data_IF_472504531796
#
_entry.id   IF_472504531796
#
_cell.length_a   1.000
_cell.length_b   1.000
_cell.length_c   1.000
_cell.angle_alpha   90.00
_cell.angle_beta   90.00
_cell.angle_gamma   90.00
#
_symmetry.space_group_name_H-M   'P 1'
#
loop_
_entity.id
_entity.type
_entity.pdbx_description
1 polymer ?
#
# COMPACT_ATOMS: atom_id res chain seq x y z
N UNK A 1 33.37 -35.52 -51.61
CA UNK A 1 32.53 -36.09 -51.42
C UNK A 1 31.29 -36.32 -50.04
N UNK A 2 30.33 -35.17 -50.36
CA UNK A 2 29.69 -35.30 -48.59
C UNK A 2 28.40 -35.98 -48.70
N UNK A 3 28.31 -36.79 -48.46
CA UNK A 3 26.50 -37.75 -48.45
C UNK A 3 25.53 -37.04 -47.51
N UNK A 4 24.69 -36.87 -48.69
CA UNK A 4 22.64 -36.22 -48.73
C UNK A 4 22.32 -37.16 -48.34
N UNK A 5 21.93 -36.71 -46.86
CA UNK A 5 20.56 -37.14 -46.10
C UNK A 5 19.33 -36.94 -46.27
N UNK A 6 18.04 -37.93 -46.80
CA UNK A 6 17.07 -37.66 -46.96
C UNK A 6 16.32 -36.96 -45.48
N UNK A 7 15.12 -35.73 -45.85
CA UNK A 7 14.09 -35.54 -44.57
C UNK A 7 13.08 -36.42 -44.86
N UNK A 8 12.31 -36.70 -43.61
CA UNK A 8 11.63 -37.46 -43.63
C UNK A 8 9.49 -36.63 -43.59
N UNK A 9 8.98 -36.15 -44.27
CA UNK A 9 7.68 -35.88 -44.27
C UNK A 9 6.60 -36.63 -43.56
N UNK A 10 6.32 -36.05 -42.23
CA UNK A 10 5.01 -36.72 -41.58
C UNK A 10 3.54 -36.00 -42.24
N UNK A 11 3.39 -36.61 -42.84
CA UNK A 11 1.71 -36.22 -43.06
C UNK A 11 0.99 -36.01 -41.98
N UNK A 12 0.30 -35.22 -41.22
CA UNK A 12 -0.51 -35.48 -39.73
C UNK A 12 -2.15 -34.69 -40.44
N UNK A 13 -3.06 -35.37 -40.51
CA UNK A 13 -4.39 -35.43 -41.00
C UNK A 13 -5.43 -35.06 -39.97
N UNK A 14 -5.89 -34.14 -40.24
CA UNK A 14 -6.98 -33.23 -39.72
C UNK A 14 -8.12 -33.60 -39.96
N UNK A 15 -9.13 -34.27 -38.75
CA UNK A 15 -10.72 -34.27 -39.43
C UNK A 15 -11.35 -33.23 -38.86
N UNK A 16 -12.49 -32.75 -39.34
CA UNK A 16 -13.30 -31.87 -39.18
C UNK A 16 -14.56 -32.38 -38.36
N UNK A 17 -14.96 -32.00 -37.91
CA UNK A 17 -16.58 -31.98 -37.64
C UNK A 17 -17.12 -30.63 -37.29
N UNK A 18 -18.04 -30.62 -38.51
CA UNK A 18 -18.67 -29.41 -38.60
C UNK A 18 -19.83 -29.14 -38.07
N UNK A 19 -20.30 -28.62 -36.55
CA UNK A 19 -22.00 -28.35 -36.03
C UNK A 19 -22.19 -26.96 -36.57
N UNK A 20 -23.57 -26.68 -37.27
CA UNK A 20 -24.02 -25.27 -37.77
C UNK A 20 -24.49 -24.99 -35.92
N UNK A 21 -24.63 -23.78 -36.03
CA UNK A 21 -25.79 -22.81 -35.21
C UNK A 21 -25.50 -21.92 -35.27
N UNK A 22 -27.20 -21.48 -35.54
CA UNK A 22 -27.24 -19.92 -36.30
C UNK A 22 -27.11 -18.73 -35.28
N UNK A 23 -26.61 -17.65 -35.25
CA UNK A 23 -25.64 -17.19 -34.43
C UNK A 23 -26.79 -15.51 -34.84
N UNK A 24 -28.10 -14.96 -34.21
CA UNK A 24 -28.54 -13.80 -34.25
C UNK A 24 -27.22 -12.74 -34.01
N UNK A 25 -26.86 -11.69 -34.98
CA UNK A 25 -26.04 -10.52 -34.81
C UNK A 25 -26.80 -9.58 -33.81
N UNK A 26 -26.58 -9.40 -32.59
CA UNK A 26 -26.30 -8.09 -31.47
C UNK A 26 -24.97 -7.43 -32.21
N UNK A 27 -25.74 -5.58 -32.35
CA UNK A 27 -24.95 -4.95 -32.49
C UNK A 27 -24.21 -4.50 -31.25
N UNK A 28 -22.95 -5.32 -30.66
CA UNK A 28 -22.48 -4.06 -29.41
C UNK A 28 -21.12 -3.15 -29.34
N UNK A 29 -21.57 -2.24 -29.36
CA UNK A 29 -20.46 -1.39 -29.68
C UNK A 29 -19.44 -1.83 -28.89
N UNK A 30 -18.08 -2.21 -29.35
CA UNK A 30 -16.85 -2.04 -28.76
C UNK A 30 -16.03 -0.77 -27.85
N UNK A 31 -16.67 -0.93 -26.58
CA UNK A 31 -15.45 -0.06 -25.58
C UNK A 31 -14.57 -1.39 -25.46
N UNK A 32 -13.24 -0.81 -25.86
CA UNK A 32 -11.88 -1.61 -25.39
C UNK A 32 -11.90 -0.88 -24.15
N UNK A 33 -12.47 -1.40 -23.23
CA UNK A 33 -12.21 -1.46 -21.51
C UNK A 33 -10.86 -2.69 -21.37
N UNK A 34 -9.68 -2.27 -21.24
CA UNK A 34 -8.79 -2.85 -20.61
C UNK A 34 -9.52 -4.06 -19.98
N UNK A 35 -9.04 -5.12 -19.78
CA UNK A 35 -9.62 -6.35 -19.00
C UNK A 35 -9.30 -5.91 -17.81
N UNK A 36 -9.94 -6.37 -16.77
CA UNK A 36 -9.08 -6.01 -15.54
C UNK A 36 -7.92 -7.07 -15.30
N UNK A 37 -6.88 -6.63 -14.99
CA UNK A 37 -6.22 -8.35 -14.55
C UNK A 37 -6.42 -8.97 -13.13
N UNK A 38 -7.11 -10.33 -14.01
CA UNK A 38 -7.62 -11.74 -12.89
C UNK A 38 -6.59 -12.11 -12.31
N UNK A 39 -6.74 -11.19 -10.55
CA UNK A 39 -5.49 -12.06 -9.69
C UNK A 39 -6.37 -13.71 -9.81
N UNK A 40 -5.06 -14.32 -9.60
CA UNK A 40 -5.36 -15.66 -9.47
C UNK A 40 -4.66 -15.53 -7.20
N UNK A 41 -5.62 -15.12 -6.73
CA UNK A 41 -5.35 -15.16 -4.93
C UNK A 41 -4.77 -16.73 -5.58
N UNK A 42 -3.16 -16.91 -5.23
CA UNK A 42 -2.67 -18.17 -4.61
C UNK A 42 -3.26 -17.87 -3.18
N UNK A 43 -3.72 -19.06 -2.43
CA UNK A 43 -3.97 -19.61 -1.43
C UNK A 43 -2.73 -19.70 -0.66
N UNK A 44 -2.70 -18.23 0.24
CA UNK A 44 -1.22 -18.33 0.89
C UNK A 44 -0.59 -19.83 1.53
N UNK A 45 0.34 -20.62 0.60
CA UNK A 45 0.84 -21.25 1.49
C UNK A 45 2.46 -20.96 1.78
N UNK A 46 3.11 -21.66 2.52
CA UNK A 46 4.34 -21.65 2.69
C UNK A 46 4.58 -20.32 3.86
N UNK A 47 6.05 -19.45 3.01
CA UNK A 47 5.74 -18.26 4.06
C UNK A 47 4.82 -17.29 3.81
N UNK A 48 3.73 -17.44 3.37
CA UNK A 48 2.43 -16.93 3.03
C UNK A 48 1.07 -16.91 3.48
N UNK A 49 0.97 -18.54 4.14
CA UNK A 49 0.31 -19.18 4.81
C UNK A 49 -0.45 -18.16 6.12
N UNK A 50 -1.59 -17.53 5.74
CA UNK A 50 -2.34 -16.90 6.81
C UNK A 50 -2.56 -16.96 8.17
N UNK A 51 -2.99 -18.72 7.70
CA UNK A 51 -3.80 -19.64 8.89
C UNK A 51 -2.54 -20.09 9.84
N UNK A 52 -1.25 -19.35 9.91
CA UNK A 52 0.12 -20.01 10.81
C UNK A 52 0.35 -18.20 11.54
N UNK A 53 0.86 -18.16 12.61
CA UNK A 53 1.84 -17.97 13.07
C UNK A 53 3.53 -18.44 12.87
N UNK A 54 4.25 -17.41 11.55
CA UNK A 54 5.12 -18.00 11.36
C UNK A 54 6.49 -17.35 12.65
N UNK A 55 7.89 -18.55 13.23
CA UNK A 55 8.62 -18.47 13.40
C UNK A 55 9.83 -17.15 13.09
N UNK A 56 10.22 -16.21 13.09
CA UNK A 56 11.34 -15.42 11.95
C UNK A 56 12.31 -14.99 13.43
N UNK A 57 12.90 -15.35 13.15
CA UNK A 57 14.79 -15.41 13.84
C UNK A 57 15.82 -15.45 13.46
N UNK A 58 15.74 -13.37 13.45
CA UNK A 58 17.42 -12.53 13.05
C UNK A 58 18.78 -12.85 14.19
N UNK A 59 19.73 -12.72 13.39
CA UNK A 59 20.88 -12.79 14.04
C UNK A 59 21.42 -11.96 13.08
N UNK A 60 21.84 -10.70 14.21
CA UNK A 60 22.75 -9.70 13.79
C UNK A 60 23.84 -8.78 14.63
N UNK A 61 24.94 -8.44 14.17
CA UNK A 61 25.88 -7.87 14.76
C UNK A 61 25.11 -6.52 15.42
N UNK A 62 25.17 -6.13 16.60
CA UNK A 62 24.45 -5.18 17.56
C UNK A 62 25.41 -3.94 17.26
N UNK A 63 26.74 -4.16 17.23
CA UNK A 63 27.39 -2.85 16.83
C UNK A 63 27.06 -2.28 14.95
N UNK A 64 26.63 -3.20 14.12
CA UNK A 64 26.27 -3.05 12.92
C UNK A 64 24.75 -2.35 13.41
N UNK A 65 24.04 -3.01 13.85
CA UNK A 65 22.58 -2.15 14.07
C UNK A 65 22.36 -0.93 14.70
N UNK A 66 23.60 -0.93 15.87
CA UNK A 66 24.12 1.17 16.40
C UNK A 66 24.38 1.47 14.89
N UNK A 67 25.26 1.39 14.28
CA UNK A 67 25.82 1.72 13.08
C UNK A 67 25.29 2.60 12.28
N UNK A 68 24.05 1.83 11.94
CA UNK A 68 22.89 1.96 10.86
C UNK A 68 21.49 2.83 11.70
N UNK A 69 21.38 2.81 13.05
CA UNK A 69 20.70 3.76 13.36
C UNK A 69 20.90 4.97 13.48
N UNK A 70 22.23 5.02 14.17
CA UNK A 70 23.61 6.30 14.08
C UNK A 70 23.60 6.75 12.45
N UNK A 71 23.53 6.34 11.67
CA UNK A 71 23.17 6.89 10.41
C UNK A 71 22.10 7.18 9.79
N UNK A 72 21.12 6.21 9.85
CA UNK A 72 19.55 6.87 9.38
C UNK A 72 19.57 8.19 10.33
N UNK A 73 19.97 8.66 11.43
CA UNK A 73 19.57 9.09 12.44
C UNK A 73 20.26 10.95 11.90
N UNK A 74 21.91 10.92 11.25
CA UNK A 74 22.60 11.92 10.95
C UNK A 74 21.64 12.06 9.64
N UNK A 75 21.22 11.24 8.48
CA UNK A 75 21.72 11.10 7.28
C UNK A 75 20.52 10.99 6.55
N UNK A 76 19.55 10.07 7.22
CA UNK A 76 18.25 9.58 7.10
C UNK A 76 18.32 8.28 5.97
N UNK A 77 19.70 8.17 5.91
CA UNK A 77 20.08 7.03 4.55
C UNK A 77 19.73 5.56 5.89
N UNK A 78 18.93 4.90 4.72
CA UNK A 78 18.63 3.42 5.55
C UNK A 78 19.63 2.37 4.64
N UNK A 79 20.93 1.79 5.79
CA UNK A 79 21.56 1.03 4.91
C UNK A 79 22.00 -0.09 5.24
N UNK A 80 22.22 -1.18 4.49
CA UNK A 80 21.73 -2.64 4.27
C UNK A 80 22.93 -3.24 5.69
N UNK A 81 22.75 -4.15 6.34
CA UNK A 81 23.41 -5.01 6.98
C UNK A 81 23.53 -6.21 6.81
N UNK A 82 24.41 -7.34 6.74
CA UNK A 82 24.27 -8.70 6.97
C UNK A 82 24.03 -9.03 8.46
N UNK A 83 22.84 -9.98 7.77
CA UNK A 83 22.46 -10.86 9.03
C UNK A 83 22.12 -12.39 8.79
N UNK A 84 21.74 -13.28 9.38
CA UNK A 84 21.30 -14.48 9.72
C UNK A 84 19.66 -14.21 9.79
N UNK A 85 18.82 -15.17 9.12
CA UNK A 85 17.54 -14.89 8.95
C UNK A 85 16.83 -16.47 9.12
N UNK A 86 16.45 -16.90 10.30
CA UNK A 86 15.80 -18.69 10.15
C UNK A 86 14.67 -17.90 10.03
N UNK A 87 13.27 -18.43 9.36
CA UNK A 87 12.35 -18.73 9.19
C UNK A 87 11.52 -19.89 8.84
N UNK A 88 10.74 -20.73 9.97
CA UNK A 88 10.16 -21.67 10.50
C UNK A 88 11.33 -22.67 10.30
N UNK A 89 12.60 -22.34 11.11
CA UNK A 89 13.57 -23.66 11.35
C UNK A 89 14.31 -23.38 9.46
N UNK A 90 13.92 -23.14 8.53
CA UNK A 90 14.80 -22.73 7.19
C UNK A 90 15.62 -21.25 7.29
N UNK A 91 17.18 -21.81 7.20
CA UNK A 91 18.10 -20.87 7.71
C UNK A 91 19.02 -20.11 6.32
N UNK A 92 18.75 -18.46 6.53
CA UNK A 92 19.40 -18.37 5.75
C UNK A 92 20.66 -17.31 5.73
N UNK A 93 21.94 -17.82 5.43
CA UNK A 93 22.70 -17.39 5.75
C UNK A 93 22.93 -15.41 5.10
N UNK A 94 23.86 -14.86 5.42
CA UNK A 94 24.01 -13.53 4.87
C UNK A 94 22.98 -12.68 3.98
N UNK A 95 21.76 -12.91 4.71
CA UNK A 95 20.75 -11.78 4.02
C UNK A 95 20.86 -10.34 4.43
N UNK A 96 20.16 -9.82 4.10
CA UNK A 96 20.28 -8.46 4.07
C UNK A 96 19.33 -7.78 4.99
N UNK A 97 19.33 -6.96 5.77
CA UNK A 97 18.55 -6.49 6.70
C UNK A 97 18.53 -4.80 7.01
N UNK A 98 17.74 -4.26 6.59
CA UNK A 98 17.66 -2.73 6.68
C UNK A 98 16.34 -2.11 7.40
N UNK A 99 16.31 -1.27 7.51
CA UNK A 99 15.35 -0.19 8.31
C UNK A 99 14.30 0.30 7.26
N UNK A 100 13.24 -0.28 7.38
CA UNK A 100 11.91 0.25 6.71
C UNK A 100 10.84 0.99 6.87
N UNK A 101 10.27 2.36 6.20
CA UNK A 101 9.27 3.00 6.36
C UNK A 101 9.94 4.17 6.83
N UNK A 102 8.55 5.30 6.74
CA UNK A 102 9.43 6.85 7.08
C UNK A 102 8.59 7.52 8.04
N UNK A 103 6.88 6.92 8.56
CA UNK A 103 6.55 7.60 10.16
C UNK A 103 6.90 6.84 10.71
N UNK A 104 6.96 5.20 10.87
CA UNK A 104 7.34 4.40 11.76
C UNK A 104 8.89 4.19 12.63
N UNK A 105 9.85 5.27 11.91
CA UNK A 105 10.91 5.61 12.19
C UNK A 105 11.20 7.13 12.58
N UNK A 106 10.17 7.88 12.82
CA UNK A 106 9.81 9.12 13.56
C UNK A 106 10.26 8.46 15.15
N UNK A 107 12.01 9.15 15.58
CA UNK A 107 12.13 9.19 16.89
C UNK A 107 12.45 7.63 17.27
N UNK A 108 13.30 7.20 16.69
CA UNK A 108 13.76 5.96 16.76
C UNK A 108 15.35 6.47 17.43
N UNK A 109 15.33 5.77 18.29
CA UNK A 109 17.13 5.97 19.05
C UNK A 109 17.58 5.05 19.63
N UNK A 110 19.12 5.32 19.93
CA UNK A 110 20.30 4.43 20.24
C UNK A 110 19.43 3.56 21.00
N UNK A 111 18.49 4.15 22.06
CA UNK A 111 18.28 2.83 22.86
C UNK A 111 16.58 2.00 22.03
N UNK A 112 16.66 2.11 21.22
CA UNK A 112 15.62 1.56 20.44
C UNK A 112 15.59 -0.18 20.27
N UNK A 113 14.92 -1.08 20.94
CA UNK A 113 15.25 -2.47 20.52
C UNK A 113 14.68 -2.95 19.25
N UNK A 114 15.84 -3.82 18.57
CA UNK A 114 15.60 -4.40 17.61
C UNK A 114 14.45 -5.21 17.07
N UNK A 115 14.14 -5.66 18.20
CA UNK A 115 12.65 -6.18 18.20
C UNK A 115 11.35 -5.26 17.79
N UNK A 116 11.94 -4.24 18.24
CA UNK A 116 10.57 -2.72 17.69
C UNK A 116 10.88 -2.30 16.71
N UNK A 117 12.28 -2.74 15.94
CA UNK A 117 11.99 -1.65 14.38
C UNK A 117 11.24 -2.48 13.43
N UNK A 118 10.90 -1.64 12.72
CA UNK A 118 10.44 -1.89 11.39
C UNK A 118 11.84 -1.68 10.12
N UNK A 119 11.76 -3.71 9.85
CA UNK A 119 12.52 -3.99 8.89
C UNK A 119 12.32 -4.35 7.62
N UNK A 120 12.83 -4.43 6.42
CA UNK A 120 13.48 -5.09 5.68
C UNK A 120 13.89 -5.84 5.41
N UNK A 121 13.54 -7.43 5.44
CA UNK A 121 15.10 -8.36 5.18
C UNK A 121 14.73 -8.85 3.61
N UNK A 122 16.25 -8.52 3.09
CA UNK A 122 16.45 -9.49 2.07
C UNK A 122 17.06 -10.76 1.71
N UNK A 123 16.60 -11.85 1.39
CA UNK A 123 17.09 -13.00 1.97
C UNK A 123 18.16 -13.30 0.71
N UNK A 124 18.49 -12.84 -0.52
CA UNK A 124 19.49 -12.54 -1.67
C UNK A 124 20.58 -11.41 -1.53
N UNK A 125 20.37 -10.41 -0.41
CA UNK A 125 21.07 -8.87 -0.86
C UNK A 125 22.68 -9.31 -1.19
N UNK A 126 23.36 -10.49 -0.12
CA UNK A 126 24.55 -10.85 -0.03
C UNK A 126 24.68 -12.23 -1.01
N UNK A 127 23.90 -13.05 -1.17
CA UNK A 127 24.13 -14.35 -1.80
C UNK A 127 22.65 -14.51 -3.07
N UNK A 128 23.16 -14.31 -3.71
CA UNK A 128 22.16 -14.28 -5.05
C UNK A 128 21.35 -15.35 -5.24
N UNK A 129 19.80 -15.31 -5.49
CA UNK A 129 18.83 -16.07 -5.53
C UNK A 129 18.32 -16.88 -4.42
N UNK A 130 18.97 -16.25 -2.69
CA UNK A 130 18.10 -17.00 -1.86
C UNK A 130 16.50 -16.50 -1.72
N UNK A 131 15.74 -17.31 -1.70
CA UNK A 131 14.45 -17.46 -1.71
C UNK A 131 13.73 -18.40 -1.17
N UNK A 132 12.26 -18.09 -0.27
CA UNK A 132 11.53 -19.14 0.11
C UNK A 132 10.28 -18.72 -0.32
N UNK A 133 9.24 -20.11 -1.02
CA UNK A 133 8.67 -20.27 -1.18
C UNK A 133 8.22 -18.81 -2.58
N UNK A 134 9.14 -18.99 -3.36
CA UNK A 134 9.67 -18.14 -4.18
C UNK A 134 9.03 -16.35 -3.84
N UNK A 135 9.53 -16.02 -2.77
CA UNK A 135 9.81 -14.72 -1.98
C UNK A 135 11.39 -14.66 -1.81
N UNK A 136 11.93 -13.06 -2.36
CA UNK A 136 13.34 -12.61 -1.43
C UNK A 136 13.10 -11.80 -0.77
N UNK A 137 11.94 -11.12 -0.23
CA UNK A 137 11.97 -9.84 0.41
C UNK A 137 10.69 -10.13 1.33
N UNK A 138 10.78 -9.76 2.45
CA UNK A 138 9.57 -9.48 3.77
C UNK A 138 9.84 -8.19 3.48
N UNK A 139 8.51 -7.65 4.92
CA UNK A 139 8.80 -6.37 4.98
C UNK A 139 8.28 -6.93 6.95
N UNK A 140 9.00 -6.58 7.84
CA UNK A 140 8.47 -6.58 9.47
C UNK A 140 7.98 -5.38 9.78
N UNK A 141 6.94 -5.19 9.92
CA UNK A 141 6.13 -3.86 10.21
C UNK A 141 6.21 -3.96 11.65
N UNK A 142 6.53 -2.23 12.21
CA UNK A 142 6.72 -1.87 13.41
C UNK A 142 5.18 -2.25 14.90
N UNK A 143 4.39 -2.72 14.05
CA UNK A 143 2.63 -2.75 14.16
C UNK A 143 2.08 -1.27 14.85
N UNK A 144 0.84 -0.65 14.53
CA UNK A 144 0.53 0.74 14.41
C UNK A 144 -0.34 -0.34 15.90
N UNK A 145 -0.73 -1.43 16.01
CA UNK A 145 -1.63 -1.69 17.07
C UNK A 145 -0.88 -3.16 18.05
N UNK A 146 -1.58 -3.60 18.80
CA UNK A 146 -0.61 -4.85 19.17
C UNK A 146 -0.61 -5.44 18.67
N UNK A 147 -1.78 -6.13 17.88
CA UNK A 147 -2.20 -7.04 16.71
C UNK A 147 -2.02 -7.17 15.54
N UNK A 148 -1.76 -5.90 15.21
CA UNK A 148 -2.03 -5.33 13.32
C UNK A 148 -3.28 -6.02 12.48
N UNK A 149 -3.88 -6.12 13.30
CA UNK A 149 -5.53 -6.93 12.85
C UNK A 149 -6.10 -5.92 11.67
N UNK A 150 -6.20 -4.57 11.84
CA UNK A 150 -6.42 -3.48 10.96
C UNK A 150 -5.94 -3.53 9.81
N UNK A 151 -3.80 -4.01 9.27
CA UNK A 151 -3.78 -4.01 8.06
C UNK A 151 -3.85 -5.34 7.60
N UNK A 152 -3.84 -6.62 8.45
CA UNK A 152 -3.83 -7.85 8.19
C UNK A 152 -5.69 -8.56 7.66
N UNK A 153 -6.60 -7.56 8.05
CA UNK A 153 -8.14 -8.10 7.45
C UNK A 153 -8.18 -6.76 6.13
N UNK A 154 -7.63 -5.34 6.17
CA UNK A 154 -7.48 -4.78 4.93
C UNK A 154 -7.11 -5.16 3.69
N UNK A 155 -5.53 -6.06 4.32
CA UNK A 155 -5.14 -6.45 2.68
C UNK A 155 -5.75 -7.35 2.37
N UNK A 156 -6.47 -8.53 3.11
CA UNK A 156 -7.54 -9.46 2.73
C UNK A 156 -8.38 -9.32 2.30
N UNK A 157 -9.28 -7.91 2.30
CA UNK A 157 -10.34 -7.35 1.66
C UNK A 157 -9.99 -6.60 0.28
N UNK A 158 -8.91 -6.43 0.53
CA UNK A 158 -8.07 -5.19 -0.86
C UNK A 158 -8.16 -6.72 -2.11
N UNK A 159 -7.64 -7.76 -1.60
CA UNK A 159 -7.40 -9.03 -2.40
C UNK A 159 -8.56 -9.32 -3.11
N UNK A 160 -9.91 -9.67 -2.47
CA UNK A 160 -10.87 -10.21 -2.77
C UNK A 160 -11.74 -9.27 -3.12
N UNK A 161 -11.32 -7.90 -3.14
CA UNK A 161 -11.91 -6.34 -3.87
C UNK A 161 -11.18 -6.36 -5.43
N UNK A 162 -9.83 -7.72 -5.76
CA UNK A 162 -9.80 -7.56 -7.11
C UNK A 162 -8.60 -6.39 -7.49
N UNK A 163 -7.86 -6.04 -6.36
CA UNK A 163 -7.16 -4.97 -6.22
C UNK A 163 -6.05 -5.85 -6.55
N UNK A 164 -4.71 -4.99 -6.38
CA UNK A 164 -3.17 -5.81 -6.24
C UNK A 164 -3.11 -5.32 -4.78
N UNK A 165 -2.85 -6.57 -4.52
CA UNK A 165 -2.33 -6.28 -2.61
C UNK A 165 -1.08 -7.61 -2.40
N UNK A 166 -0.94 -7.36 -1.25
CA UNK A 166 0.44 -7.46 -0.60
C UNK A 166 -0.39 -9.12 0.28
N UNK A 167 0.62 -9.64 0.18
CA UNK A 167 0.47 -11.36 1.36
C UNK A 167 0.94 -10.42 2.69
N UNK A 168 0.17 -11.18 3.74
CA UNK A 168 0.09 -10.69 5.08
C UNK A 168 0.20 -12.26 6.01
N UNK A 169 1.04 -12.07 6.99
CA UNK A 169 1.54 -13.02 7.64
C UNK A 169 1.44 -12.71 9.27
N UNK A 170 0.84 -13.07 10.35
CA UNK A 170 1.28 -12.70 11.85
C UNK A 170 2.31 -13.52 12.22
N UNK A 171 4.00 -13.05 12.83
CA UNK A 171 5.10 -14.13 13.39
C UNK A 171 5.26 -13.37 14.19
N UNK A 172 6.30 -14.61 15.41
CA UNK A 172 7.37 -14.50 16.47
C UNK A 172 8.17 -13.92 15.97
N UNK A 173 8.45 -12.59 16.07
CA UNK A 173 9.71 -11.86 15.64
C UNK A 173 10.74 -11.73 16.99
N UNK A 174 12.12 -12.41 16.57
CA UNK A 174 12.65 -12.09 17.41
C UNK A 174 14.12 -11.65 17.02
N UNK A 175 14.95 -11.09 17.56
CA UNK A 175 16.34 -10.61 17.12
C UNK A 175 17.77 -10.99 18.22
N UNK A 176 18.92 -11.83 17.97
CA UNK A 176 19.30 -11.79 18.64
C UNK A 176 19.22 -12.91 20.48
N UNK A 177 17.99 -13.25 19.62
CA UNK A 177 17.57 -14.26 20.71
C UNK A 177 16.54 -13.42 22.33
N UNK A 178 16.75 -12.40 21.77
CA UNK A 178 15.73 -11.63 22.62
C UNK A 178 14.09 -11.90 22.84
N UNK A 179 13.34 -11.40 23.80
CA UNK A 179 11.90 -12.01 24.01
C UNK A 179 11.57 -11.88 22.28
N UNK A 180 10.70 -12.53 22.10
CA UNK A 180 9.94 -12.31 20.67
C UNK A 180 8.85 -11.03 20.81
N UNK A 181 8.33 -11.08 19.80
CA UNK A 181 7.35 -9.61 19.85
C UNK A 181 6.50 -10.42 18.52
N UNK A 182 4.44 -10.09 18.71
CA UNK A 182 4.08 -10.46 17.75
C UNK A 182 4.26 -9.41 16.53
N UNK A 183 4.74 -9.57 15.34
CA UNK A 183 4.43 -9.13 14.40
C UNK A 183 3.69 -9.18 12.98
N UNK A 184 3.77 -8.08 12.39
CA UNK A 184 2.06 -8.32 11.00
C UNK A 184 3.87 -8.28 10.03
N UNK A 185 4.03 -9.33 9.52
CA UNK A 185 4.77 -9.70 7.75
C UNK A 185 4.67 -9.56 6.80
N UNK A 186 4.42 -8.12 5.51
CA UNK A 186 3.57 -8.05 4.62
C UNK A 186 5.17 -8.22 3.51
N UNK A 187 4.66 -8.88 2.40
CA UNK A 187 5.42 -8.93 1.75
C UNK A 187 5.93 -7.37 0.70
N UNK A 188 6.85 -7.47 0.22
CA UNK A 188 7.61 -6.27 -0.40
C UNK A 188 7.03 -6.22 -1.46
N UNK A 189 6.68 -4.26 -2.44
CA UNK A 189 6.28 -4.34 -3.86
C UNK A 189 7.93 -4.44 -4.62
N UNK A 190 8.27 -6.10 -4.96
CA UNK A 190 9.24 -6.40 -5.63
C UNK A 190 9.44 -6.73 -7.05
N UNK A 191 9.78 -7.53 -7.87
CA UNK A 191 9.17 -7.73 -9.25
C UNK A 191 8.66 -9.15 -8.95
N UNK A 192 8.65 -10.15 -7.96
CA UNK A 192 7.99 -10.65 -7.31
C UNK A 192 6.71 -10.48 -7.01
N UNK A 193 6.52 -9.99 -6.44
CA UNK A 193 4.90 -9.54 -6.34
C UNK A 193 4.36 -8.81 -7.42
N UNK A 194 5.50 -8.14 -8.57
CA UNK A 194 4.69 -7.29 -9.96
C UNK A 194 4.51 -8.67 -10.38
N UNK A 195 5.22 -9.90 -10.58
CA UNK A 195 4.73 -11.24 -11.56
C UNK A 195 3.67 -11.69 -11.01
N UNK A 196 3.22 -11.38 -9.70
CA UNK A 196 2.09 -12.09 -9.12
C UNK A 196 0.74 -11.29 -9.98
N UNK A 197 1.11 -10.14 -9.48
CA UNK A 197 0.22 -8.71 -9.67
C UNK A 197 -0.72 -8.87 -10.93
N UNK A 198 0.68 -8.66 -11.72
CA UNK A 198 0.11 -8.50 -12.92
C UNK A 198 1.04 -8.87 -13.77
N UNK A 199 0.23 -8.75 -15.59
CA UNK A 199 1.04 -9.37 -16.69
C UNK A 199 2.03 -8.42 -17.42
N UNK A 200 2.49 -9.00 -17.94
CA UNK A 200 4.08 -8.37 -19.17
C UNK A 200 5.09 -7.75 -18.30
N UNK A 201 5.60 -7.22 -18.92
CA UNK A 201 6.87 -6.30 -18.61
C UNK A 201 6.16 -4.83 -18.03
N UNK A 202 6.72 -4.05 -16.79
CA UNK A 202 6.12 -3.21 -16.53
C UNK A 202 7.21 -2.25 -15.62
N UNK A 203 6.94 -1.43 -15.08
CA UNK A 203 7.49 -0.42 -14.46
C UNK A 203 6.33 0.15 -12.78
N UNK A 204 7.16 -0.07 -12.22
CA UNK A 204 6.57 -0.08 -10.40
C UNK A 204 7.34 1.41 -10.23
N UNK A 205 6.35 2.17 -10.02
CA UNK A 205 7.03 3.70 -9.05
C UNK A 205 5.93 4.16 -7.86
N UNK A 206 7.04 4.28 -6.62
CA UNK A 206 6.62 4.53 -5.44
C UNK A 206 6.22 6.17 -4.77
N UNK A 207 5.36 6.25 -4.52
CA UNK A 207 5.25 7.91 -4.46
C UNK A 207 5.59 8.07 -2.69
N UNK A 208 6.53 8.96 -2.68
CA UNK A 208 7.09 9.37 -1.65
C UNK A 208 6.93 10.50 -0.82
N UNK A 209 6.41 9.54 0.98
CA UNK A 209 5.51 10.22 1.74
C UNK A 209 5.74 12.27 1.82
N UNK A 210 7.08 12.35 1.23
CA UNK A 210 7.52 14.15 0.75
C UNK A 210 7.28 14.72 -0.16
N UNK A 211 6.98 14.04 -1.20
CA UNK A 211 6.44 14.17 -2.33
C UNK A 211 4.99 15.07 -3.10
N UNK A 212 4.92 15.31 -4.39
CA UNK A 212 3.85 15.93 -4.80
C UNK A 212 3.75 15.55 -6.38
N UNK A 213 2.85 15.30 -6.75
CA UNK A 213 2.35 14.79 -8.22
C UNK A 213 2.39 16.16 -8.56
N UNK A 214 3.37 17.42 -9.16
CA UNK A 214 3.47 18.50 -9.69
C UNK A 214 4.53 17.86 -10.70
N UNK A 215 4.40 18.45 -12.23
CA UNK A 215 5.06 18.41 -13.13
C UNK A 215 6.22 19.27 -12.95
N UNK A 216 7.50 18.84 -13.01
CA UNK A 216 8.90 19.29 -12.74
C UNK A 216 9.30 19.60 -14.40
N UNK A 217 9.14 19.32 -15.22
CA UNK A 217 10.10 19.21 -16.44
C UNK A 217 10.56 17.94 -16.69
N UNK A 218 10.95 18.16 -17.84
CA UNK A 218 11.65 16.28 -18.45
C UNK A 218 12.80 15.73 -18.00
N UNK A 219 13.52 16.65 -17.17
CA UNK A 219 14.70 16.07 -16.03
C UNK A 219 13.95 15.11 -15.26
N UNK A 220 14.83 13.94 -15.32
CA UNK A 220 14.05 12.62 -14.52
C UNK A 220 14.79 13.25 -12.91
N UNK A 221 15.86 14.00 -12.78
CA UNK A 221 16.46 14.14 -11.67
C UNK A 221 15.91 14.77 -11.04
N UNK A 222 14.77 15.44 -11.23
CA UNK A 222 13.70 16.36 -10.48
C UNK A 222 12.81 15.66 -9.81
N UNK A 223 12.81 14.49 -10.51
CA UNK A 223 11.47 13.33 -9.60
C UNK A 223 11.90 12.35 -8.31
N UNK A 224 13.07 12.57 -8.24
CA UNK A 224 14.04 11.52 -7.22
C UNK A 224 13.96 11.87 -5.69
N UNK A 225 13.26 12.87 -5.38
CA UNK A 225 12.87 12.88 -4.31
C UNK A 225 11.67 12.85 -3.50
N UNK A 226 10.72 12.52 -4.81
CA UNK A 226 9.16 12.30 -5.10
C UNK A 226 8.83 11.34 -5.26
N UNK A 227 9.64 10.93 -6.11
CA UNK A 227 9.45 9.03 -7.15
C UNK A 227 10.48 7.79 -6.79
N UNK A 228 10.27 7.05 -6.17
CA UNK A 228 11.13 5.98 -6.08
C UNK A 228 11.14 4.80 -7.54
N UNK A 229 11.74 4.53 -8.21
CA UNK A 229 11.88 3.53 -9.05
C UNK A 229 11.70 2.15 -8.58
N UNK A 230 11.01 1.20 -7.89
CA UNK A 230 10.99 0.15 -6.98
C UNK A 230 11.34 -1.49 -7.96
N UNK A 231 10.83 -1.34 -9.65
CA UNK A 231 11.11 -2.41 -10.44
C UNK A 231 11.13 -2.09 -12.03
N UNK A 232 11.37 -2.89 -12.69
CA UNK A 232 11.83 -2.69 -13.72
C UNK A 232 13.37 -1.77 -14.25
N UNK A 233 13.61 -1.54 -15.55
CA UNK A 233 14.63 -1.44 -16.12
C UNK A 233 14.46 0.45 -15.47
N UNK A 234 15.43 1.12 -15.46
CA UNK A 234 15.44 2.49 -14.59
C UNK A 234 15.41 3.28 -15.63
N UNK A 235 13.90 3.99 -15.87
CA UNK A 235 13.11 4.70 -16.63
C UNK A 235 11.94 5.88 -16.08
N UNK A 236 12.37 6.85 -15.84
CA UNK A 236 11.53 7.66 -14.82
C UNK A 236 10.55 8.35 -16.37
N UNK A 237 10.87 8.15 -17.76
CA UNK A 237 9.72 8.43 -19.27
C UNK A 237 8.42 8.58 -18.94
N UNK A 238 7.88 7.00 -18.45
CA UNK A 238 6.56 7.22 -18.58
C UNK A 238 5.69 7.92 -17.62
N UNK A 239 6.32 8.14 -16.04
CA UNK A 239 5.96 8.87 -15.19
C UNK A 239 5.58 9.61 -15.34
N UNK A 240 7.16 10.68 -15.95
CA UNK A 240 7.21 12.28 -16.44
C UNK A 240 6.21 12.72 -17.27
N UNK A 241 5.62 11.46 -18.42
CA UNK A 241 5.07 11.71 -19.35
C UNK A 241 3.52 11.92 -19.07
N UNK A 242 3.15 10.85 -18.01
CA UNK A 242 2.12 11.18 -17.39
C UNK A 242 1.94 12.40 -15.92
N UNK A 243 2.45 12.91 -15.32
CA UNK A 243 3.10 13.95 -14.98
C UNK A 243 2.57 15.32 -15.57
N UNK A 244 3.01 15.15 -16.58
CA UNK A 244 2.83 16.65 -17.39
C UNK A 244 1.39 16.40 -18.11
N UNK A 245 0.98 15.60 -18.29
CA UNK A 245 -0.29 15.17 -19.02
C UNK A 245 -1.52 15.54 -17.65
N UNK A 246 -1.08 15.03 -16.22
CA UNK A 246 -2.22 15.59 -15.16
C UNK A 246 -2.00 16.98 -15.09
N UNK A 247 -1.04 17.40 -15.01
CA UNK A 247 -0.87 19.12 -14.76
C UNK A 247 -1.45 19.87 -15.45
N UNK A 248 -1.22 19.59 -17.07
CA UNK A 248 -0.82 20.45 -18.67
C UNK A 248 -1.97 20.33 -19.09
N UNK A 249 -2.70 19.25 -19.00
CA UNK A 249 -3.70 18.61 -20.22
C UNK A 249 -4.86 19.89 -19.19
N UNK A 250 -5.56 20.77 -20.49
CA UNK A 250 -7.09 21.44 -20.08
C UNK A 250 -8.10 19.85 -19.30
N UNK A 251 -9.16 20.27 -18.67
CA UNK A 251 -10.15 19.78 -18.29
C UNK A 251 -10.82 18.79 -19.54
N UNK A 252 -11.05 19.35 -20.77
CA UNK A 252 -11.42 18.39 -21.87
C UNK A 252 -10.91 17.59 -21.96
N UNK A 253 -9.48 17.47 -22.64
CA UNK A 253 -8.49 16.84 -22.73
C UNK A 253 -8.36 15.53 -21.80
N UNK A 254 -8.10 16.19 -20.25
CA UNK A 254 -8.39 15.35 -18.98
C UNK A 254 -9.19 14.17 -19.14
N UNK A 255 -10.77 14.69 -19.19
CA UNK A 255 -12.07 13.80 -19.48
C UNK A 255 -11.65 13.23 -20.41
N UNK A 256 -11.51 13.20 -21.62
CA UNK A 256 -11.26 12.34 -22.92
C UNK A 256 -10.31 11.71 -23.23
N UNK A 257 -9.00 11.62 -22.43
CA UNK A 257 -7.87 11.03 -22.73
C UNK A 257 -7.24 10.18 -21.58
N UNK A 258 -7.60 10.88 -20.39
CA UNK A 258 -7.27 10.20 -19.04
C UNK A 258 -7.13 8.31 -19.37
N UNK A 259 -8.38 7.66 -20.05
CA UNK A 259 -8.59 6.27 -20.24
C UNK A 259 -7.63 5.43 -20.86
N UNK A 260 -6.72 6.56 -21.86
CA UNK A 260 -5.71 6.42 -22.76
C UNK A 260 -4.35 6.11 -21.74
N UNK A 261 -4.11 6.67 -20.40
CA UNK A 261 -3.02 6.75 -19.40
C UNK A 261 -3.70 6.32 -18.56
N UNK A 262 -4.55 5.68 -18.12
CA UNK A 262 -4.98 5.01 -16.49
C UNK A 262 -6.29 3.98 -16.61
N UNK A 263 -5.75 2.82 -15.99
CA UNK A 263 -6.98 2.08 -15.84
C UNK A 263 -8.18 3.00 -14.56
N UNK A 264 -9.04 3.69 -15.36
CA UNK A 264 -9.99 4.48 -14.72
C UNK A 264 -11.35 3.13 -13.89
N UNK A 265 -11.70 2.49 -14.37
CA UNK A 265 -11.90 1.42 -13.72
C UNK A 265 -11.49 0.44 -12.17
N UNK A 266 -10.34 0.32 -12.33
CA UNK A 266 -9.39 0.03 -11.24
C UNK A 266 -9.13 1.12 -10.18
N UNK A 267 -8.90 2.73 -10.65
CA UNK A 267 -8.63 3.69 -9.72
C UNK A 267 -9.83 4.09 -9.15
N UNK A 268 -10.86 3.49 -9.67
CA UNK A 268 -12.34 4.23 -8.85
C UNK A 268 -12.87 3.34 -7.92
N UNK A 269 -12.34 1.98 -7.94
CA UNK A 269 -12.30 0.60 -7.47
C UNK A 269 -11.64 0.56 -5.94
N UNK A 270 -10.27 1.52 -6.33
CA UNK A 270 -9.23 2.07 -5.48
C UNK A 270 -9.65 3.20 -4.00
N UNK A 271 -10.03 4.02 -5.27
CA UNK A 271 -10.63 5.25 -4.12
C UNK A 271 -11.55 4.65 -3.32
N UNK A 272 -12.70 3.92 -4.12
CA UNK A 272 -14.07 3.61 -2.92
C UNK A 272 -13.40 2.65 -2.08
N UNK A 273 -12.79 1.48 -2.22
CA UNK A 273 -11.75 0.83 -1.46
C UNK A 273 -11.13 1.38 -0.07
N UNK A 274 -10.01 2.69 -0.35
CA UNK A 274 -9.82 3.46 0.92
C UNK A 274 -11.17 3.94 1.39
N UNK A 275 -11.94 4.42 0.79
CA UNK A 275 -13.00 5.04 1.41
C UNK A 275 -13.54 4.12 2.21
N UNK A 276 -14.28 2.40 1.88
CA UNK A 276 -14.62 1.78 2.59
C UNK A 276 -14.55 1.07 4.26
N UNK A 277 -12.86 0.85 3.66
CA UNK A 277 -12.08 0.62 4.61
C UNK A 277 -11.44 1.82 6.06
N UNK A 278 -11.92 3.04 5.52
CA UNK A 278 -11.69 4.03 6.64
C UNK A 278 -10.29 4.37 6.49
N UNK A 279 -9.41 4.06 5.11
CA UNK A 279 -8.59 4.59 5.40
C UNK A 279 -8.00 5.85 4.83
N UNK A 280 -7.23 7.02 5.96
CA UNK A 280 -7.23 8.45 5.73
C UNK A 280 -5.74 8.67 4.78
N UNK A 281 -5.01 7.74 5.00
CA UNK A 281 -3.70 8.07 4.62
C UNK A 281 -3.02 7.61 3.57
N UNK A 282 -3.79 7.17 2.18
CA UNK A 282 -3.81 6.96 0.98
C UNK A 282 -3.53 7.97 0.16
N UNK A 283 -3.41 7.96 -1.03
CA UNK A 283 -2.66 8.40 -2.12
C UNK A 283 -3.24 10.27 -2.30
N UNK A 284 -4.04 10.29 -1.33
CA UNK A 284 -4.51 11.85 -0.88
C UNK A 284 -4.23 12.22 0.86
N UNK A 285 -3.44 11.44 1.42
CA UNK A 285 -3.18 11.44 2.84
C UNK A 285 -2.29 11.78 2.66
N UNK A 286 -2.10 11.89 4.30
CA UNK A 286 -0.91 12.74 4.29
C UNK A 286 0.66 12.10 4.33
N UNK A 287 0.78 10.79 4.06
CA UNK A 287 1.89 10.06 3.61
C UNK A 287 2.12 9.52 2.45
N UNK A 288 1.00 9.99 1.55
CA UNK A 288 0.85 9.56 -0.50
C UNK A 288 1.43 8.12 0.18
N UNK A 289 0.67 7.21 0.42
CA UNK A 289 0.84 6.06 0.18
C UNK A 289 0.11 5.42 -0.61
N UNK A 290 0.87 5.01 -2.44
CA UNK A 290 0.83 4.97 -2.82
C UNK A 290 1.42 4.45 -4.06
N UNK A 291 1.48 3.31 -5.22
CA UNK A 291 2.05 2.83 -6.21
C UNK A 291 1.27 3.59 -7.60
N UNK A 292 2.45 3.33 -8.46
CA UNK A 292 1.65 3.74 -10.28
C UNK A 292 2.43 2.67 -10.66
N UNK A 293 1.69 1.34 -11.33
CA UNK A 293 2.10 0.94 -12.11
C UNK A 293 2.26 1.15 -13.43
N UNK A 294 3.43 1.03 -14.20
CA UNK A 294 3.56 1.20 -15.36
C UNK A 294 3.30 -0.23 -16.67
N UNK A 295 2.32 -0.11 -17.40
CA UNK A 295 2.35 -1.50 -18.46
C UNK A 295 2.72 -0.80 -19.91
N UNK A 296 4.17 -1.52 -19.98
CA UNK A 296 4.63 -1.46 -21.46
C UNK A 296 4.15 -1.66 -22.56
N UNK A 297 3.17 -2.76 -22.18
CA UNK A 297 2.21 -3.36 -23.73
C UNK A 297 1.30 -2.06 -24.00
N UNK A 298 0.60 -1.48 -23.49
CA UNK A 298 -0.84 -0.93 -23.21
C UNK A 298 -0.36 0.76 -22.99
N UNK A 299 0.54 1.36 -22.33
CA UNK A 299 1.12 2.52 -21.84
C UNK A 299 0.38 2.78 -20.57
N UNK A 300 -0.55 2.20 -19.97
CA UNK A 300 -1.36 2.61 -19.06
C UNK A 300 -0.72 2.58 -17.75
N UNK A 301 -1.03 3.14 -16.77
CA UNK A 301 -1.17 3.28 -15.56
C UNK A 301 -1.99 2.55 -14.62
N UNK A 302 -1.61 1.67 -13.87
CA UNK A 302 -2.64 1.18 -12.42
C UNK A 302 -1.92 1.99 -11.11
N UNK A 303 -2.82 2.28 -10.09
CA UNK A 303 -3.02 3.18 -8.94
C UNK A 303 -2.89 1.99 -8.28
N UNK A 304 -1.64 1.59 -7.15
CA UNK A 304 -1.55 0.23 -6.60
C UNK A 304 -1.91 0.59 -5.01
N UNK A 305 -2.43 -0.06 -4.02
CA UNK A 305 -2.37 0.23 -2.78
C UNK A 305 -1.21 0.37 -1.76
N UNK A 306 -1.15 1.25 -0.83
CA UNK A 306 0.15 0.92 0.13
C UNK A 306 -0.07 1.18 1.37
N UNK A 307 0.34 0.01 2.30
CA UNK A 307 -0.09 0.79 3.89
C UNK A 307 -1.26 1.13 4.82
N UNK A 308 -1.94 0.34 4.42
CA UNK A 308 -3.32 -0.32 5.57
C UNK A 308 -3.09 0.24 6.58
N UNK A 309 -1.55 0.46 7.22
CA UNK A 309 -2.17 0.16 8.64
C UNK A 309 -2.72 1.43 9.85
N UNK A 310 -3.60 2.19 9.07
CA UNK A 310 -4.79 3.51 9.43
C UNK A 310 -5.51 2.73 9.24
N UNK A 311 -6.34 2.15 8.90
CA UNK A 311 -7.55 1.23 8.27
C UNK A 311 -8.83 0.98 8.69
N UNK A 312 -9.86 0.82 8.93
CA UNK A 312 -10.59 0.94 9.97
C UNK A 312 -10.62 1.92 10.96
N UNK A 313 -10.48 2.95 10.68
CA UNK A 313 -10.04 4.61 11.44
C UNK A 313 -9.01 4.08 12.81
N UNK A 314 -8.05 3.38 12.29
CA UNK A 314 -6.69 3.10 13.04
C UNK A 314 -6.35 4.61 13.34
N UNK A 315 -5.36 5.03 14.39
CA UNK A 315 -5.09 6.29 14.63
C UNK A 315 -3.58 6.14 15.07
N UNK A 316 -2.66 6.65 14.66
CA UNK A 316 -1.59 6.84 14.86
C UNK A 316 -0.88 6.65 16.38
N UNK A 317 -0.67 5.62 17.05
CA UNK A 317 -0.22 5.35 18.60
C UNK A 317 -1.07 4.37 19.83
N UNK A 318 -1.76 3.90 19.24
CA UNK A 318 -2.27 2.90 19.64
C UNK A 318 -3.23 3.42 20.35
N UNK A 319 -4.81 3.85 20.63
CA UNK A 319 -5.69 3.97 21.15
C UNK A 319 -6.98 4.72 21.03
N UNK A 320 -8.35 3.90 20.51
CA UNK A 320 -9.26 4.00 20.59
C UNK A 320 -9.70 5.48 19.19
N UNK A 321 -10.18 4.84 18.23
CA UNK A 321 -10.97 5.70 17.56
C UNK A 321 -11.91 6.61 17.73
N UNK A 322 -11.29 7.66 17.13
CA UNK A 322 -11.80 9.41 17.80
C UNK A 322 -13.42 8.66 17.06
N UNK A 323 -14.23 9.54 17.81
CA UNK A 323 -15.74 8.94 17.91
C UNK A 323 -15.92 9.99 16.66
N UNK A 324 -16.79 9.38 15.27
CA UNK A 324 -17.45 10.23 14.66
C UNK A 324 -18.45 11.14 15.43
N UNK A 325 -18.86 12.36 15.02
CA UNK A 325 -19.25 13.35 15.59
C UNK A 325 -20.69 12.99 15.32
N UNK A 326 -21.42 12.24 16.17
CA UNK A 326 -22.60 12.37 16.03
C UNK A 326 -23.12 13.52 16.91
N UNK A 327 -23.92 14.37 16.16
CA UNK A 327 -24.47 15.85 16.23
C UNK A 327 -25.16 15.82 17.84
N UNK A 328 -23.50 16.13 19.15
CA UNK A 328 -23.73 16.40 20.14
C UNK A 328 -22.74 17.39 20.98
N UNK A 329 -22.94 19.02 21.71
CA UNK A 329 -22.31 19.69 21.84
C UNK A 329 -21.15 19.29 22.23
N UNK A 330 -20.22 20.59 22.10
CA UNK A 330 -18.70 20.31 22.29
C UNK A 330 -18.94 20.58 23.94
N UNK A 331 -18.12 19.31 24.69
CA UNK A 331 -17.29 20.02 26.37
C UNK A 331 -16.97 21.34 26.32
N UNK A 332 -17.38 22.24 27.03
CA UNK A 332 -16.70 23.46 26.94
C UNK A 332 -15.42 23.56 28.02
N UNK A 333 -14.94 22.09 28.91
CA UNK A 333 -14.18 22.43 29.93
C UNK A 333 -13.20 21.14 29.84
N UNK A 334 -12.40 22.03 28.97
CA UNK A 334 -10.98 21.43 28.77
C UNK A 334 -10.05 21.77 30.21
N UNK A 335 -9.17 20.65 30.62
CA UNK A 335 -8.41 20.78 31.91
C UNK A 335 -7.20 22.25 31.61
N UNK A 336 -7.08 23.14 32.57
CA UNK A 336 -6.34 24.01 32.24
C UNK A 336 -5.04 23.77 33.26
N UNK A 337 -4.79 22.58 33.74
CA UNK A 337 -3.31 22.29 33.65
C UNK A 337 -2.59 21.49 32.94
N UNK A 338 -1.76 22.58 32.65
CA UNK A 338 -0.59 21.42 31.43
C UNK A 338 0.67 21.58 32.23
N UNK A 339 1.29 20.85 32.18
CA UNK A 339 2.89 20.51 33.15
C UNK A 339 3.67 21.79 32.69
N UNK A 340 4.20 22.39 33.47
CA UNK A 340 5.10 23.42 33.30
C UNK A 340 6.68 22.91 33.24
N UNK A 341 7.35 22.90 31.72
CA UNK A 341 8.35 21.91 31.54
C UNK A 341 8.64 22.36 29.91
N UNK A 342 8.64 23.59 28.99
CA UNK A 342 9.07 23.77 27.90
C UNK A 342 10.31 24.30 27.97
N UNK A 343 11.16 24.31 27.44
CA UNK A 343 12.42 25.37 27.33
C UNK A 343 12.50 26.61 26.43
N UNK A 344 12.00 27.66 27.12
CA UNK A 344 12.54 29.24 26.48
C UNK A 344 13.13 29.22 25.64
N UNK A 345 13.09 28.96 24.45
CA UNK A 345 14.40 29.82 23.55
C UNK A 345 13.40 29.99 21.93
N UNK A 346 12.38 30.24 21.76
CA UNK A 346 12.44 30.67 20.34
C UNK A 346 12.53 32.43 20.14
N UNK A 347 13.11 32.49 19.05
CA UNK A 347 13.42 34.36 18.93
C UNK A 347 11.75 34.60 18.32
N UNK A 348 11.54 35.98 18.85
CA UNK A 348 10.78 36.74 18.48
C UNK A 348 11.22 37.88 17.78
N UNK A 349 11.52 37.81 16.51
CA UNK A 349 11.36 39.18 15.97
C UNK A 349 11.03 38.72 14.38
N UNK A 350 9.63 38.67 14.23
CA UNK A 350 9.22 38.85 13.44
C UNK A 350 8.65 40.40 12.69
N UNK A 351 9.10 40.67 11.29
CA UNK A 351 9.10 42.52 10.89
C UNK A 351 7.48 42.19 10.72
N UNK A 352 6.64 43.89 11.38
CA UNK A 352 5.30 44.06 11.05
C UNK A 352 6.07 45.00 10.24
N UNK A 353 5.15 44.24 8.53
CA UNK A 353 5.10 45.36 7.89
C UNK A 353 4.82 44.73 6.32
N UNK A 354 3.23 44.63 6.33
CA UNK A 354 2.58 43.88 4.87
C UNK A 354 1.82 44.80 4.67
N UNK A 355 1.23 45.43 3.34
CA UNK A 355 0.03 46.55 3.29
C UNK A 355 -1.21 45.84 3.24
N UNK A 356 -2.70 46.37 3.69
CA UNK A 356 -3.78 45.44 3.08
C UNK A 356 -3.99 45.60 1.64
N UNK A 357 -4.01 44.59 0.83
CA UNK A 357 -4.91 44.39 0.10
C UNK A 357 -6.55 43.72 0.22
N UNK A 358 -7.54 44.59 -0.59
CA UNK A 358 -9.03 44.47 -0.09
C UNK A 358 -8.89 42.82 -1.21
N UNK A 359 -9.50 41.75 -0.30
CA UNK A 359 -10.35 40.81 -1.02
C UNK A 359 -11.57 41.23 -2.26
N UNK A 360 -11.64 40.44 -3.07
CA UNK A 360 -12.93 40.73 -4.20
C UNK A 360 -13.66 39.94 -3.91
N UNK A 361 -15.27 40.30 -3.31
CA UNK A 361 -16.13 39.86 -3.43
C UNK A 361 -16.42 38.77 -4.25
N UNK A 362 -17.43 37.74 -4.37
CA UNK A 362 -18.36 37.26 -5.25
C UNK A 362 -18.18 36.31 -6.42
N UNK A 363 -18.34 34.86 -5.87
CA UNK A 363 -18.54 34.19 -6.53
C UNK A 363 -19.56 32.87 -6.11
N UNK A 364 -20.25 32.33 -6.53
CA UNK A 364 -21.71 31.72 -6.11
C UNK A 364 -21.24 30.02 -6.85
N UNK A 365 -21.26 29.41 -5.12
CA UNK A 365 -21.80 27.68 -5.86
C UNK A 365 -20.77 26.43 -4.96
N UNK A 366 -21.52 26.82 -3.50
CA UNK A 366 -21.34 25.31 -2.97
C UNK A 366 -22.05 24.10 -3.30
N UNK A 367 -21.33 22.91 -3.59
CA UNK A 367 -22.20 22.05 -3.36
C UNK A 367 -21.82 20.89 -1.86
N UNK A 368 -22.38 20.19 -1.78
CA UNK A 368 -22.36 19.80 -0.78
C UNK A 368 -21.87 18.49 -0.62
N UNK A 369 -20.86 17.91 -0.05
CA UNK A 369 -20.16 16.68 -0.02
C UNK A 369 -18.66 17.56 0.54
N UNK A 370 -18.14 17.63 1.32
CA UNK A 370 -16.83 17.88 1.84
C UNK A 370 -16.44 17.59 3.26
N UNK A 371 -16.46 16.20 3.95
CA UNK A 371 -15.83 16.13 4.92
C UNK A 371 -14.57 16.81 5.20
N UNK A 372 -14.42 17.24 6.30
CA UNK A 372 -13.24 18.37 6.16
C UNK A 372 -13.08 17.91 6.98
N UNK A 373 -11.23 16.93 6.03
CA UNK A 373 -10.43 16.17 6.88
C UNK A 373 -9.10 17.27 7.48
N UNK A 374 -8.39 16.88 8.35
CA UNK A 374 -7.56 17.66 8.58
C UNK A 374 -6.34 17.69 7.38
N UNK A 375 -5.99 18.79 6.78
CA UNK A 375 -5.26 19.41 6.08
C UNK A 375 -4.32 18.22 5.24
N UNK A 376 -5.13 17.63 4.50
CA UNK A 376 -4.40 16.43 3.20
C UNK A 376 -3.94 17.13 2.39
N UNK A 377 -3.22 17.12 1.45
CA UNK A 377 -2.20 17.58 0.56
C UNK A 377 -3.44 16.93 -0.50
N UNK A 378 -4.01 17.73 -1.35
CA UNK A 378 -5.01 17.27 -2.56
C UNK A 378 -4.07 16.72 -3.78
N UNK A 379 -4.01 15.63 -4.10
CA UNK A 379 -3.71 15.07 -5.09
C UNK A 379 -4.49 15.15 -6.23
N UNK A 380 -3.83 15.62 -7.53
CA UNK A 380 -3.77 16.16 -8.53
C UNK A 380 -4.89 15.77 -9.48
N UNK A 381 -4.26 13.99 -9.54
CA UNK A 381 -5.30 13.25 -10.10
C UNK A 381 -6.33 12.81 -9.44
N UNK A 382 -6.28 12.64 -8.00
CA UNK A 382 -7.73 12.61 -7.33
C UNK A 382 -8.78 14.22 -7.86
N UNK A 383 -8.26 15.00 -7.50
CA UNK A 383 -9.10 16.15 -7.45
C UNK A 383 -10.01 16.09 -8.99
N UNK A 384 -9.05 16.04 -9.83
CA UNK A 384 -9.21 16.27 -11.57
C UNK A 384 -10.38 14.88 -11.75
N UNK A 385 -9.85 13.78 -10.98
CA UNK A 385 -10.30 12.27 -11.16
C UNK A 385 -12.33 12.86 -11.12
N UNK A 386 -12.29 13.25 -9.69
CA UNK A 386 -13.46 13.13 -8.60
C UNK A 386 -14.44 14.59 -9.93
N UNK A 387 -13.80 15.38 -10.16
CA UNK A 387 -14.44 16.60 -11.11
C UNK A 387 -15.00 15.95 -12.06
N UNK A 388 -14.98 14.68 -12.95
CA UNK A 388 -15.36 14.09 -13.81
C UNK A 388 -16.97 13.75 -13.41
N UNK A 389 -17.99 13.94 -13.47
CA UNK A 389 -19.62 13.48 -13.41
C UNK A 389 -19.42 11.89 -13.02
N UNK A 390 -18.70 11.58 -14.61
CA UNK A 390 -19.18 10.27 -15.23
C UNK A 390 -17.85 9.29 -14.18
N UNK A 391 -16.98 9.81 -13.96
CA UNK A 391 -16.11 9.13 -12.75
C UNK A 391 -16.45 8.71 -11.09
N UNK A 392 -17.11 9.85 -10.57
CA UNK A 392 -17.35 10.38 -9.65
C UNK A 392 -18.42 9.26 -9.05
N UNK A 393 -19.60 9.16 -10.53
CA UNK A 393 -20.81 8.19 -10.46
C UNK A 393 -19.44 6.35 -10.68
N UNK A 394 -18.71 6.28 -10.80
CA UNK A 394 -17.52 5.14 -11.28
C UNK A 394 -17.50 4.73 -9.92
N UNK A 395 -16.76 5.75 -9.04
CA UNK A 395 -16.55 5.63 -7.27
C UNK A 395 -17.61 4.99 -6.45
N UNK A 396 -19.21 6.04 -6.86
CA UNK A 396 -20.13 5.90 -6.21
C UNK A 396 -20.48 4.12 -6.22
N UNK A 397 -20.36 3.68 -7.50
CA UNK A 397 -21.09 2.12 -7.93
C UNK A 397 -20.25 1.20 -7.35
N UNK A 398 -18.86 1.77 -7.67
CA UNK A 398 -17.85 0.96 -7.24
C UNK A 398 -17.87 0.54 -5.37
N UNK A 399 -18.08 1.63 -4.65
CA UNK A 399 -18.20 1.52 -2.66
C UNK A 399 -19.22 0.86 -3.22
N UNK A 400 -20.86 0.88 -3.53
CA UNK A 400 -21.82 0.16 -3.33
C UNK A 400 -21.92 -1.34 -3.87
N UNK A 401 -20.85 -1.89 -4.68
CA UNK A 401 -20.70 -2.82 -5.19
C UNK A 401 -19.58 -3.60 -3.97
N UNK A 402 -18.78 -3.30 -3.78
CA UNK A 402 -17.50 -3.69 -2.38
C UNK A 402 -18.42 -3.64 -1.16
N UNK A 403 -19.15 -2.53 -0.73
CA UNK A 403 -19.90 -2.82 0.56
C UNK A 403 -20.70 -4.42 0.11
N UNK A 404 -21.39 -4.31 -0.84
CA UNK A 404 -22.28 -6.03 -1.04
C UNK A 404 -20.84 -7.18 -1.07
N UNK A 405 -20.49 -6.74 -1.90
CA UNK A 405 -19.39 -7.87 -1.90
C UNK A 405 -18.44 -8.49 -0.60
N UNK A 406 -18.05 -7.32 0.34
CA UNK A 406 -17.35 -7.36 1.26
C UNK A 406 -18.03 -7.56 2.74
N UNK A 407 -18.89 -6.69 2.98
CA UNK A 407 -19.67 -6.45 4.11
C UNK A 407 -20.79 -6.99 4.53
N UNK A 408 -21.72 -6.51 3.32
CA UNK A 408 -23.39 -7.26 3.27
C UNK A 408 -23.16 -8.83 2.92
N UNK A 409 -21.99 -8.79 2.61
CA UNK A 409 -21.75 -10.80 2.37
C UNK A 409 -21.45 -11.57 3.82
N UNK A 410 -20.82 -10.46 4.13
CA UNK A 410 -19.97 -11.33 5.75
C UNK A 410 -19.02 -11.69 5.72
N UNK A 411 -18.10 -11.38 4.46
CA UNK A 411 -16.83 -12.13 3.80
C UNK A 411 -15.74 -11.31 4.85
N UNK A 412 -16.54 -9.95 5.55
CA UNK A 412 -15.23 -8.99 5.70
C UNK A 412 -15.09 -9.74 7.74
N UNK A 413 -16.49 -9.71 8.07
CA UNK A 413 -16.39 -10.29 9.48
C UNK A 413 -15.63 -11.78 9.42
N UNK A 414 -15.68 -13.17 8.26
CA UNK A 414 -15.28 -14.00 8.13
C UNK A 414 -13.33 -14.22 8.32
N UNK A 415 -13.42 -12.97 7.49
CA UNK A 415 -11.22 -12.71 7.80
C UNK A 415 -11.31 -12.71 8.77
N UNK A 416 -11.84 -10.98 9.51
CA UNK A 416 -11.84 -10.45 10.94
C UNK A 416 -11.28 -11.96 12.09
N UNK A 417 -12.82 -12.61 12.23
CA UNK A 417 -12.59 -13.94 13.12
C UNK A 417 -11.46 -15.08 12.62
N UNK A 418 -11.17 -14.97 11.60
CA UNK A 418 -10.00 -16.00 11.03
C UNK A 418 -8.71 -15.33 11.26
N UNK A 419 -8.24 -14.38 11.28
CA UNK A 419 -7.08 -13.53 11.64
C UNK A 419 -7.19 -13.76 13.52
N UNK A 420 -8.21 -12.96 13.91
CA UNK A 420 -8.40 -13.01 15.81
C UNK A 420 -8.14 -14.66 16.11
N UNK A 421 -8.76 -15.69 15.69
CA UNK A 421 -8.87 -16.94 15.55
C UNK A 421 -7.08 -17.72 15.67
N UNK A 422 -6.53 -17.58 14.57
CA UNK A 422 -5.30 -17.54 14.57
C UNK A 422 -4.17 -17.09 15.78
N UNK A 423 -4.61 -15.67 16.06
CA UNK A 423 -3.51 -15.20 17.05
C UNK A 423 -4.36 -15.29 17.87
N UNK A 424 -5.29 -15.61 18.52
CA UNK A 424 -6.14 -16.39 20.10
C UNK A 424 -5.47 -17.56 20.22
N UNK A 425 -4.82 -18.66 19.06
CA UNK A 425 -4.65 -19.74 19.16
C UNK A 425 -3.27 -20.21 18.94
N UNK A 426 -2.64 -19.33 18.14
CA UNK A 426 -1.01 -19.54 17.96
C UNK A 426 -0.01 -18.91 18.53
N UNK A 427 -0.96 -17.24 18.77
CA UNK A 427 0.42 -16.15 19.50
C UNK A 427 -0.13 -16.04 21.13
N UNK A 428 -0.55 -17.25 21.67
CA UNK A 428 -0.95 -16.29 22.98
C UNK A 428 0.11 -16.13 24.46
N UNK A 429 1.25 -16.23 24.04
CA UNK A 429 2.66 -15.99 24.62
C UNK A 429 2.95 -14.68 23.97
N UNK A 430 2.53 -14.28 22.88
CA UNK A 430 2.95 -12.86 22.49
C UNK A 430 1.76 -11.64 22.54
N UNK A 431 0.85 -11.92 22.49
CA UNK A 431 -0.33 -11.29 23.29
C UNK A 431 -1.70 -11.48 24.19
N UNK A 432 -2.15 -10.83 24.83
CA UNK A 432 -2.94 -10.91 25.17
C UNK A 432 -4.71 -11.07 24.57
N UNK A 433 -5.34 -12.57 24.84
CA UNK A 433 -6.54 -12.67 23.77
C UNK A 433 -7.76 -11.45 24.43
N UNK A 434 -7.51 -10.99 25.43
CA UNK A 434 -8.26 -9.69 25.32
C UNK A 434 -8.21 -8.58 24.51
N UNK A 435 -7.04 -8.79 24.45
CA UNK A 435 -6.24 -7.58 23.54
C UNK A 435 -6.53 -7.46 22.26
N UNK A 436 -6.91 -9.11 21.63
CA UNK A 436 -7.03 -9.53 20.26
C UNK A 436 -8.37 -9.34 20.49
N UNK A 437 -9.15 -9.90 21.25
CA UNK A 437 -10.86 -9.53 20.66
C UNK A 437 -11.65 -7.91 21.20
N UNK A 438 -10.34 -7.39 21.34
CA UNK A 438 -10.85 -5.45 21.83
C UNK A 438 -10.21 -5.03 20.65
N UNK A 439 -9.28 -5.51 19.59
CA UNK A 439 -8.90 -4.82 18.65
C UNK A 439 -9.94 -5.14 17.28
N UNK A 440 -10.39 -6.65 17.52
CA UNK A 440 -11.26 -7.43 16.70
C UNK A 440 -12.44 -6.61 16.61
N UNK A 441 -13.33 -6.47 17.94
CA UNK A 441 -14.10 -5.36 18.23
C UNK A 441 -14.17 -4.00 17.76
N UNK A 442 -13.18 -3.58 17.50
CA UNK A 442 -12.98 -1.81 17.30
C UNK A 442 -13.47 -2.35 15.42
N UNK A 443 -13.12 -3.00 15.12
CA UNK A 443 -12.83 -3.24 13.37
C UNK A 443 -14.16 -3.63 13.17
N UNK A 444 -14.76 -4.69 13.57
CA UNK A 444 -16.35 -4.90 13.60
C UNK A 444 -17.26 -3.80 13.60
N UNK A 445 -16.69 -2.91 14.60
CA UNK A 445 -17.85 -1.70 14.82
C UNK A 445 -17.71 -1.24 13.52
N UNK A 446 -16.75 -0.75 12.69
CA UNK A 446 -16.37 -0.03 11.64
C UNK A 446 -16.89 -0.44 10.21
N UNK A 447 -16.81 -2.29 10.53
CA UNK A 447 -17.48 -2.91 9.41
C UNK A 447 -18.83 -2.53 9.33
N UNK A 448 -19.34 -2.67 10.82
CA UNK A 448 -21.23 -2.56 10.99
C UNK A 448 -21.65 -0.82 10.50
N UNK A 449 -20.88 0.06 10.56
CA UNK A 449 -21.08 1.65 9.95
C UNK A 449 -21.32 2.12 11.84
#
# INVERSE_FOLDING_TARGET
>A
MRPVRPRLVALATAATLALGGCAAVSDTSDTSGVAPATRQVADGEGVWDADTVHDIAVEVDEDAVAAMVDTYQETGEKQWIEATVTIDGETFERAGLRLKGNSSLRGVSDDAEPTDLPWLVRLDEYVDGQSLDGSSELIVRSNSSETALNEAVALDLLAEAGLASEHAVASSFSVNGADPRLRLVVQNLDEDWEAENFAGDGLLYKAEAGGDWSYRGDDPDSYTDVFDQETGDDDLTPLIDFLDFLNNSSDEEFAAELPDHLDVASFARYLAFEELVDNFDDIDGPGNNSYLRYDADTGGFTVVAWDHNLAFGGAPGGGGGFPRGGDGERPTDLPTDLPSGMPSGMPTDMPSGMPGGERPEGGPGGGPGGGGGMGGRSNVLVERFAAVEEWADLVDQAKADLTAELYDSGYAEEVLDRWAGVLTEQAGDLVDADTVQEEADAIRSSIAG
#
